data_IF_790088550210
#
_entry.id   IF_790088550210
#
_cell.length_a   1.000
_cell.length_b   1.000
_cell.length_c   1.000
_cell.angle_alpha   90.00
_cell.angle_beta   90.00
_cell.angle_gamma   90.00
#
_symmetry.space_group_name_H-M   'P 1'
#
loop_
_entity.id
_entity.type
_entity.pdbx_description
1 polymer ?
#
# COMPACT_ATOMS: atom_id res chain seq x y z
N UNK A 1 -18.13 0.39 92.38
CA UNK A 1 -16.81 0.43 92.30
C UNK A 1 -16.60 -0.22 90.73
N UNK A 2 -15.67 0.15 89.89
CA UNK A 2 -15.15 -0.35 89.14
C UNK A 2 -16.16 0.20 87.56
N UNK A 3 -15.59 0.95 86.60
CA UNK A 3 -16.49 1.00 85.30
C UNK A 3 -15.73 0.39 84.02
N UNK A 4 -16.09 0.29 83.17
CA UNK A 4 -16.52 1.47 81.98
C UNK A 4 -17.24 1.21 80.72
N UNK A 5 -17.85 2.41 80.54
CA UNK A 5 -18.92 2.20 79.38
C UNK A 5 -18.47 2.46 77.83
N UNK A 6 -19.17 2.26 76.96
CA UNK A 6 -19.47 2.63 75.78
C UNK A 6 -20.21 1.66 74.59
N UNK A 7 -21.32 1.08 74.27
CA UNK A 7 -22.36 1.87 73.39
C UNK A 7 -21.74 1.61 72.15
N UNK A 8 -22.47 0.64 71.46
CA UNK A 8 -23.90 0.91 71.19
C UNK A 8 -24.53 0.24 70.29
N UNK A 9 -25.74 0.43 70.19
CA UNK A 9 -27.34 -0.82 69.91
C UNK A 9 -27.31 -0.60 68.00
N UNK A 10 -28.20 -2.02 67.84
CA UNK A 10 -28.59 -2.08 66.82
C UNK A 10 -29.59 -1.35 66.31
N UNK A 11 -29.50 -1.18 64.81
CA UNK A 11 -30.75 -1.33 63.75
C UNK A 11 -31.62 -0.58 63.44
N UNK A 12 -31.97 -0.21 62.24
CA UNK A 12 -33.70 0.11 61.63
C UNK A 12 -33.56 1.30 61.16
N UNK A 13 -33.82 1.69 59.55
CA UNK A 13 -35.01 2.16 58.97
C UNK A 13 -35.21 1.79 57.43
N UNK A 14 -36.11 1.53 57.03
CA UNK A 14 -36.42 1.52 55.46
C UNK A 14 -37.19 2.31 54.67
N UNK A 15 -36.74 1.81 53.57
CA UNK A 15 -37.41 2.81 52.28
C UNK A 15 -37.02 3.66 51.51
N UNK A 16 -36.54 3.67 50.32
CA UNK A 16 -37.30 4.39 49.31
C UNK A 16 -37.03 3.70 47.77
N UNK A 17 -38.11 3.65 46.88
CA UNK A 17 -37.92 3.37 45.23
C UNK A 17 -36.72 2.48 44.83
N UNK A 18 -37.52 2.07 43.24
CA UNK A 18 -37.04 1.78 41.94
C UNK A 18 -38.02 3.11 41.25
N UNK A 19 -38.01 3.16 40.02
CA UNK A 19 -36.42 3.03 38.94
C UNK A 19 -36.04 4.23 38.24
N UNK A 20 -34.53 4.16 37.40
CA UNK A 20 -34.40 4.20 35.81
C UNK A 20 -33.21 3.92 35.66
N UNK A 21 -33.33 3.44 34.21
CA UNK A 21 -31.99 3.11 33.23
C UNK A 21 -31.08 4.55 33.14
N UNK A 22 -29.86 3.68 33.28
CA UNK A 22 -28.63 4.03 32.49
C UNK A 22 -27.14 2.94 32.83
N UNK A 23 -27.87 1.33 31.81
CA UNK A 23 -26.18 0.60 31.78
C UNK A 23 -25.47 1.92 30.56
N UNK A 24 -24.56 2.37 31.94
CA UNK A 24 -22.84 2.88 31.41
C UNK A 24 -21.97 1.63 31.43
N UNK A 25 -21.88 1.61 30.32
CA UNK A 25 -21.14 -0.15 29.88
C UNK A 25 -20.03 0.26 30.08
N UNK A 26 -18.43 0.31 30.91
CA UNK A 26 -17.23 0.65 31.39
C UNK A 26 -16.93 0.15 30.27
N UNK A 27 -17.00 0.81 29.25
CA UNK A 27 -15.78 0.39 28.47
C UNK A 27 -13.99 1.00 28.89
N UNK A 28 -13.82 -0.03 28.62
CA UNK A 28 -12.31 0.24 29.35
C UNK A 28 -11.21 1.18 28.23
N UNK A 29 -10.69 1.94 28.88
CA UNK A 29 -9.70 2.62 27.74
C UNK A 29 -8.85 1.74 26.72
N UNK A 30 -9.74 1.89 25.43
CA UNK A 30 -9.22 1.41 24.03
C UNK A 30 -7.47 2.40 24.33
N UNK A 31 -6.34 1.62 24.37
CA UNK A 31 -4.98 1.97 24.55
C UNK A 31 -5.42 2.52 22.71
N UNK A 32 -5.21 3.35 22.45
CA UNK A 32 -4.74 3.90 21.42
C UNK A 32 -3.46 3.92 21.73
N UNK A 33 -2.92 2.89 20.91
CA UNK A 33 -1.15 2.70 20.68
C UNK A 33 -1.39 3.89 19.46
N UNK A 34 -0.77 4.92 19.32
CA UNK A 34 -0.13 5.41 19.10
C UNK A 34 1.44 4.74 18.32
N UNK A 35 0.72 3.66 17.25
CA UNK A 35 1.22 3.45 16.42
C UNK A 35 2.07 4.34 15.33
N UNK A 36 2.82 4.71 15.83
CA UNK A 36 3.45 5.60 14.45
C UNK A 36 4.15 4.63 13.73
N UNK A 37 3.41 4.49 12.25
CA UNK A 37 3.41 3.34 11.53
C UNK A 37 4.98 3.74 10.99
N UNK A 38 6.10 3.39 10.26
CA UNK A 38 7.10 3.60 10.06
C UNK A 38 7.39 2.66 9.25
N UNK A 39 6.16 3.13 8.06
CA UNK A 39 6.70 2.50 7.47
C UNK A 39 7.91 3.29 5.76
N UNK A 40 8.41 1.91 5.12
CA UNK A 40 9.49 2.91 4.27
C UNK A 40 8.70 3.43 2.78
N UNK A 41 9.31 4.30 2.42
CA UNK A 41 8.86 4.89 1.04
C UNK A 41 8.74 3.58 0.15
N UNK A 42 7.74 3.62 -0.28
CA UNK A 42 7.52 2.77 -1.76
C UNK A 42 8.01 2.97 -2.67
N UNK A 43 8.95 1.75 -2.97
CA UNK A 43 9.93 1.41 -3.92
C UNK A 43 9.69 0.67 -5.10
N UNK A 44 9.63 0.66 -6.27
CA UNK A 44 9.49 -0.46 -7.25
C UNK A 44 10.73 -1.12 -7.44
N UNK A 45 10.34 -2.39 -8.07
CA UNK A 45 11.17 -3.19 -8.99
C UNK A 45 11.02 -3.36 -10.50
N UNK A 46 11.61 -3.30 -11.24
CA UNK A 46 10.85 -3.49 -12.95
C UNK A 46 11.95 -4.74 -13.76
N UNK A 47 10.97 -5.27 -13.46
CA UNK A 47 11.86 -7.09 -13.78
C UNK A 47 11.47 -7.16 -15.42
N UNK A 48 12.08 -8.31 -15.91
CA UNK A 48 11.40 -8.97 -17.09
C UNK A 48 12.47 -10.30 -17.14
N UNK A 49 11.71 -11.46 -17.99
CA UNK A 49 12.62 -12.76 -18.09
C UNK A 49 13.68 -12.62 -18.85
N UNK A 50 14.29 -11.72 -19.14
CA UNK A 50 15.32 -11.29 -19.94
C UNK A 50 15.66 -9.89 -20.19
N UNK A 51 16.82 -8.90 -20.36
CA UNK A 51 17.28 -7.86 -20.78
C UNK A 51 17.78 -8.44 -22.46
N UNK A 52 17.37 -9.13 -23.26
CA UNK A 52 17.65 -9.41 -24.84
C UNK A 52 16.53 -10.25 -24.88
N UNK A 53 15.73 -10.18 -25.78
CA UNK A 53 15.17 -10.90 -26.57
C UNK A 53 15.32 -10.92 -28.36
N UNK A 54 14.21 -11.41 -29.00
CA UNK A 54 13.57 -11.48 -29.95
C UNK A 54 12.08 -11.34 -30.51
N UNK A 55 11.16 -11.44 -29.32
CA UNK A 55 9.79 -11.26 -29.06
C UNK A 55 9.44 -9.50 -29.48
N UNK A 56 8.32 -9.22 -29.94
CA UNK A 56 7.75 -8.10 -30.49
C UNK A 56 6.82 -7.62 -28.78
N UNK A 57 6.62 -8.18 -28.14
CA UNK A 57 6.00 -8.35 -26.32
C UNK A 57 6.49 -9.02 -25.95
N UNK A 58 7.31 -8.18 -24.82
CA UNK A 58 7.95 -8.31 -23.43
C UNK A 58 6.92 -8.34 -22.56
N UNK A 59 6.57 -9.83 -21.49
CA UNK A 59 6.37 -9.04 -20.42
C UNK A 59 6.72 -8.57 -19.05
N UNK A 60 6.68 -7.55 -18.14
CA UNK A 60 7.20 -7.18 -16.70
C UNK A 60 6.38 -6.87 -16.49
N UNK A 61 7.15 -7.62 -15.38
CA UNK A 61 6.42 -7.39 -14.24
C UNK A 61 7.31 -6.57 -13.00
N UNK A 62 6.19 -5.71 -12.16
CA UNK A 62 6.24 -5.03 -11.75
C UNK A 62 5.89 -4.96 -9.91
N UNK A 63 6.50 -4.75 -9.23
CA UNK A 63 6.74 -5.48 -7.60
C UNK A 63 7.62 -4.09 -6.50
N UNK A 64 6.44 -3.65 -5.58
CA UNK A 64 6.83 -2.65 -4.92
C UNK A 64 7.23 -3.65 -2.89
N UNK A 65 8.78 -2.74 -2.73
CA UNK A 65 8.55 -3.62 -1.71
C UNK A 65 7.40 -2.71 -0.18
N UNK A 66 6.65 -2.22 -0.65
CA UNK A 66 5.71 -1.47 0.08
C UNK A 66 4.50 -0.80 -0.37
N UNK A 67 3.25 -1.36 -0.10
CA UNK A 67 1.97 -0.91 -0.36
C UNK A 67 1.99 0.56 -0.81
N UNK A 68 1.92 0.47 -2.44
CA UNK A 68 1.87 2.14 -2.90
C UNK A 68 0.24 1.94 -3.90
N UNK A 69 -0.60 2.61 -2.94
CA UNK A 69 -2.01 2.62 -3.04
C UNK A 69 -2.64 3.99 -2.73
N UNK A 70 -2.02 4.84 -2.35
CA UNK A 70 -2.31 6.83 -2.28
C UNK A 70 -1.99 6.82 -3.86
N UNK A 71 -3.10 8.10 -3.77
CA UNK A 71 -3.48 8.56 -5.44
C UNK A 71 -3.40 8.12 -6.35
N UNK A 72 -4.41 6.80 -6.07
CA UNK A 72 -4.68 5.53 -6.92
C UNK A 72 -3.86 4.39 -7.46
N UNK A 73 -2.53 4.42 -6.76
CA UNK A 73 -1.57 3.17 -7.01
C UNK A 73 -0.80 3.44 -8.52
N UNK A 74 -0.31 2.37 -8.74
CA UNK A 74 -0.10 1.97 -9.87
C UNK A 74 -1.28 1.72 -10.83
N UNK A 75 -1.31 2.56 -12.09
CA UNK A 75 -2.12 1.93 -13.35
C UNK A 75 -1.22 2.73 -14.29
N UNK A 76 -2.16 1.66 -15.60
CA UNK A 76 -2.13 1.75 -17.00
C UNK A 76 -3.43 1.67 -17.57
N UNK A 77 -3.58 3.15 -18.19
CA UNK A 77 -5.30 2.97 -18.70
C UNK A 77 -5.16 3.45 -20.24
N UNK A 78 -4.16 4.01 -20.29
CA UNK A 78 -3.30 4.56 -21.76
C UNK A 78 -2.23 4.65 -22.12
N UNK A 79 -1.78 4.66 -23.07
CA UNK A 79 -0.21 5.15 -23.18
C UNK A 79 0.67 6.80 -22.84
N UNK A 80 -0.82 7.52 -22.23
CA UNK A 80 -0.25 8.85 -21.69
C UNK A 80 -0.38 8.79 -20.77
N UNK A 81 -1.50 7.89 -20.38
CA UNK A 81 -1.79 7.70 -18.57
C UNK A 81 -1.54 6.22 -18.06
N UNK A 82 -0.01 5.79 -17.84
CA UNK A 82 0.60 4.93 -17.51
C UNK A 82 1.91 5.27 -16.50
N UNK A 83 1.61 4.82 -15.31
CA UNK A 83 2.68 5.04 -14.42
C UNK A 83 4.43 4.24 -14.85
N UNK A 84 4.27 3.14 -15.75
CA UNK A 84 5.52 2.82 -16.41
C UNK A 84 5.59 3.86 -17.53
N UNK A 85 7.29 4.12 -17.92
CA UNK A 85 7.29 5.27 -18.74
C UNK A 85 8.26 4.18 -19.82
N UNK A 86 7.95 4.37 -21.31
CA UNK A 86 8.81 4.18 -21.91
C UNK A 86 9.72 4.75 -22.96
N UNK A 87 10.56 5.00 -23.27
CA UNK A 87 11.76 5.51 -23.92
C UNK A 87 12.75 4.98 -24.76
N UNK A 88 12.44 4.85 -26.25
CA UNK A 88 13.30 4.42 -27.56
C UNK A 88 12.05 3.58 -28.40
N UNK A 89 12.34 2.39 -28.64
CA UNK A 89 11.82 1.60 -29.48
C UNK A 89 11.00 0.52 -29.23
N UNK A 90 9.89 1.33 -28.39
CA UNK A 90 8.99 0.69 -27.97
C UNK A 90 7.37 1.33 -27.00
N UNK A 91 6.61 0.46 -27.03
CA UNK A 91 5.72 0.69 -25.86
C UNK A 91 4.71 0.49 -25.35
N UNK A 92 4.10 0.70 -24.21
CA UNK A 92 2.97 -0.29 -23.05
C UNK A 92 2.20 -0.53 -23.88
N UNK A 93 1.63 -1.77 -23.67
CA UNK A 93 -0.05 -2.35 -23.99
C UNK A 93 -1.17 -2.35 -22.86
N UNK A 94 -1.79 -0.68 -22.66
CA UNK A 94 -2.49 -0.67 -21.26
C UNK A 94 -3.26 -2.01 -21.32
N UNK A 95 -4.33 -2.19 -22.14
CA UNK A 95 -5.15 -2.88 -21.81
C UNK A 95 -4.26 -4.97 -21.82
N UNK A 96 -3.33 -5.24 -21.55
CA UNK A 96 -2.59 -5.80 -21.19
C UNK A 96 -2.04 -6.19 -19.56
N UNK A 97 -2.68 -4.93 -18.85
CA UNK A 97 -1.96 -4.50 -17.47
C UNK A 97 -3.26 -5.66 -16.43
N UNK A 98 -2.51 -6.42 -15.66
CA UNK A 98 -3.01 -7.64 -14.57
C UNK A 98 -2.53 -7.01 -13.10
N UNK A 99 -3.63 -6.82 -12.40
CA UNK A 99 -3.07 -6.63 -10.90
C UNK A 99 -3.08 -7.99 -10.60
N UNK A 100 -1.66 -8.73 -9.82
CA UNK A 100 -1.17 -9.59 -9.21
C UNK A 100 -1.41 -9.86 -7.76
N UNK A 101 -1.30 -8.52 -6.96
CA UNK A 101 -1.49 -8.51 -6.16
C UNK A 101 -1.52 -6.33 -5.81
N UNK A 102 -2.88 -5.94 -5.65
CA UNK A 102 -3.18 -4.88 -5.50
C UNK A 102 -2.34 -4.08 -4.21
N UNK A 103 -1.36 -2.63 -4.90
CA UNK A 103 -0.71 -2.27 -4.22
C UNK A 103 1.01 -2.53 -4.20
N UNK A 104 1.42 -3.88 -4.96
CA UNK A 104 2.38 -4.45 -4.61
C UNK A 104 2.63 -4.97 -5.77
N UNK A 105 1.84 -6.16 -6.61
CA UNK A 105 2.67 -7.12 -7.76
C UNK A 105 1.52 -6.44 -8.94
N UNK A 106 2.23 -5.91 -9.93
CA UNK A 106 1.71 -5.68 -11.31
C UNK A 106 2.53 -6.87 -12.39
N UNK A 107 1.68 -7.20 -13.56
CA UNK A 107 2.68 -7.61 -14.51
C UNK A 107 2.01 -6.37 -16.31
N UNK A 108 2.31 -6.09 -16.98
CA UNK A 108 2.07 -5.57 -18.21
C UNK A 108 3.35 -6.24 -19.79
N UNK A 109 2.48 -5.55 -20.50
CA UNK A 109 2.98 -6.17 -22.01
C UNK A 109 3.70 -5.04 -22.53
N UNK A 110 4.85 -4.58 -22.56
CA UNK A 110 5.68 -3.63 -23.59
C UNK A 110 6.00 -3.91 -25.23
N UNK A 111 5.26 -3.69 -25.83
CA UNK A 111 5.50 -3.87 -27.28
C UNK A 111 6.59 -3.31 -28.17
N UNK A 112 7.48 -3.73 -28.31
CA UNK A 112 8.94 -3.52 -29.02
C UNK A 112 8.41 -2.89 -30.61
N UNK A 113 9.37 -2.17 -31.22
CA UNK A 113 9.43 -2.04 -32.59
C UNK A 113 9.40 -3.07 -33.37
N UNK A 114 9.12 -3.55 -34.47
CA UNK A 114 9.15 -4.40 -35.57
C UNK A 114 9.93 -3.68 -36.64
N UNK A 115 10.05 -1.97 -36.35
CA UNK A 115 10.80 -1.09 -37.54
C UNK A 115 11.93 -1.50 -37.97
N UNK A 116 13.00 -1.99 -36.47
CA UNK A 116 14.38 -2.36 -37.06
C UNK A 116 14.81 -3.35 -36.47
N UNK A 117 15.33 -3.86 -37.18
CA UNK A 117 16.35 -5.05 -36.65
C UNK A 117 17.03 -5.21 -35.71
N UNK A 118 17.57 -4.28 -34.38
CA UNK A 118 17.87 -4.05 -33.50
C UNK A 118 17.35 -2.96 -32.72
N UNK A 119 17.33 -3.34 -31.65
CA UNK A 119 16.63 -1.67 -30.58
C UNK A 119 17.06 -1.60 -29.69
N UNK A 120 16.71 -0.99 -28.51
CA UNK A 120 16.71 -0.73 -27.16
C UNK A 120 15.37 0.03 -26.83
N UNK A 121 14.66 -0.65 -25.61
CA UNK A 121 13.31 0.09 -25.26
C UNK A 121 14.12 0.43 -23.46
N UNK A 122 13.84 1.12 -22.74
CA UNK A 122 14.37 1.58 -21.29
C UNK A 122 13.29 1.58 -20.82
N UNK A 123 12.50 0.79 -19.89
CA UNK A 123 11.82 1.04 -18.73
C UNK A 123 11.62 1.73 -17.47
N UNK A 124 11.03 2.60 -17.41
CA UNK A 124 10.86 3.68 -16.29
C UNK A 124 9.86 4.08 -15.65
N UNK A 125 10.05 3.82 -13.86
CA UNK A 125 8.77 4.19 -13.24
C UNK A 125 8.43 5.45 -13.56
N UNK A 126 7.49 6.31 -13.17
CA UNK A 126 7.31 7.55 -13.23
C UNK A 126 7.57 7.86 -12.07
N UNK A 127 7.66 9.27 -11.51
CA UNK A 127 7.79 9.87 -10.32
C UNK A 127 6.66 10.09 -9.10
N UNK A 128 6.52 9.66 -8.07
CA UNK A 128 5.78 10.12 -7.24
C UNK A 128 4.33 10.38 -7.49
N UNK A 129 3.89 9.02 -8.16
CA UNK A 129 2.47 8.57 -8.51
C UNK A 129 1.52 8.27 -7.61
N UNK A 130 2.31 7.50 -6.51
CA UNK A 130 1.45 6.86 -5.20
C UNK A 130 1.79 7.56 -4.02
N UNK A 131 1.55 6.78 -2.51
CA UNK A 131 2.00 7.17 -1.39
C UNK A 131 1.33 5.85 -0.67
N UNK A 132 2.15 5.12 0.23
CA UNK A 132 1.75 4.14 1.42
C UNK A 132 0.83 5.17 2.00
N UNK A 133 -0.04 3.72 3.35
CA UNK A 133 -0.43 4.57 4.36
C UNK A 133 -0.06 5.71 5.60
N UNK A 134 0.90 5.70 5.40
CA UNK A 134 1.49 6.99 6.15
C UNK A 134 2.11 8.24 5.64
N UNK A 135 1.53 8.15 4.27
CA UNK A 135 1.77 9.66 3.66
C UNK A 135 2.97 9.33 2.68
N UNK A 136 3.90 8.35 2.71
CA UNK A 136 5.67 8.61 2.02
C UNK A 136 5.39 8.15 0.51
N UNK A 137 5.94 9.70 0.29
CA UNK A 137 5.29 9.01 -1.77
C UNK A 137 6.47 8.04 -2.04
N UNK A 138 6.27 7.49 -3.54
CA UNK A 138 7.11 6.92 -4.00
C UNK A 138 8.37 7.42 -4.60
N UNK A 139 9.45 6.75 -4.00
CA UNK A 139 10.72 6.96 -4.56
C UNK A 139 11.35 6.03 -5.89
N UNK A 140 11.94 6.72 -6.85
CA UNK A 140 12.17 5.93 -7.80
C UNK A 140 13.83 5.55 -7.31
N UNK A 141 13.80 4.88 -7.69
CA UNK A 141 15.35 3.87 -7.24
C UNK A 141 15.87 3.41 -8.64
N UNK A 142 17.33 2.95 -8.75
CA UNK A 142 17.67 2.30 -10.17
C UNK A 142 16.94 1.01 -10.83
N UNK A 143 16.90 0.10 -9.87
CA UNK A 143 15.86 -0.64 -9.39
C UNK A 143 14.45 -0.65 -10.25
N UNK A 144 13.99 0.66 -10.33
CA UNK A 144 12.87 1.17 -10.80
C UNK A 144 12.70 1.40 -12.40
N UNK A 145 13.57 0.74 -12.55
CA UNK A 145 14.02 0.98 -14.54
C UNK A 145 14.72 -0.75 -14.76
N UNK A 146 14.40 -0.71 -16.05
CA UNK A 146 14.77 -1.63 -16.56
C UNK A 146 15.55 -1.47 -18.18
N UNK A 147 16.27 -2.27 -18.72
CA UNK A 147 16.68 -1.94 -20.41
C UNK A 147 16.41 -3.32 -21.09
N UNK A 148 15.67 -2.86 -21.97
CA UNK A 148 15.66 -4.60 -22.87
C UNK A 148 16.07 -3.98 -24.13
N UNK A 149 17.16 -4.97 -24.37
CA UNK A 149 17.59 -5.26 -26.19
C UNK A 149 16.60 -6.03 -26.96
N UNK A 150 16.51 -5.60 -28.28
CA UNK A 150 15.84 -6.42 -29.19
C UNK A 150 16.40 -6.61 -30.07
N UNK A 151 16.83 -7.83 -30.99
CA UNK A 151 17.25 -8.52 -32.25
C UNK A 151 17.08 -9.42 -32.81
#
# INVERSE_FOLDING_TARGET
MIPYKLAMLKTQALFSKVPDSRMENQRLPVNVSDDHDHTVPPTAYVTASSSLTNELNVSINISFNEPCTGGGGFGCSSVNACNLLVYGDGQVIPSSLITLQPGLRYSLLVGLSSTFQYGRAILVMDKSFCTDTAGNKFIRMENSSFVVHFG
#
